data_IF_947571714061
#
_entry.id   IF_947571714061
#
_cell.length_a   1.000
_cell.length_b   1.000
_cell.length_c   1.000
_cell.angle_alpha   90.00
_cell.angle_beta   90.00
_cell.angle_gamma   90.00
#
_symmetry.space_group_name_H-M   'P 1'
#
loop_
_entity.id
_entity.type
_entity.pdbx_description
1 polymer ?
#
# COMPACT_ATOMS: atom_id res chain seq x y z
N UNK A 1 18.63 8.17 19.85
CA UNK A 1 17.19 7.84 19.96
C UNK A 1 16.85 6.64 20.51
N UNK A 2 15.81 6.29 21.67
CA UNK A 2 15.65 4.83 21.80
C UNK A 2 14.54 4.49 20.87
N UNK A 3 14.60 3.13 20.73
CA UNK A 3 14.16 2.39 19.55
C UNK A 3 12.73 2.16 19.56
N UNK A 4 12.06 2.74 20.97
CA UNK A 4 10.69 2.83 21.51
C UNK A 4 10.12 3.84 20.79
N UNK A 5 11.22 5.00 20.33
CA UNK A 5 10.67 6.22 19.59
C UNK A 5 10.40 6.27 18.08
N UNK A 6 10.98 5.39 17.52
CA UNK A 6 10.72 4.65 16.23
C UNK A 6 9.41 3.92 16.03
N UNK A 7 9.01 3.60 16.94
CA UNK A 7 7.60 2.57 17.22
C UNK A 7 6.19 3.89 16.93
N UNK A 8 6.85 4.90 17.88
CA UNK A 8 5.89 5.78 17.90
C UNK A 8 5.92 6.81 16.49
N UNK A 9 7.16 6.65 16.14
CA UNK A 9 7.27 7.59 14.80
C UNK A 9 6.03 6.75 13.93
N UNK A 10 6.44 5.80 13.52
CA UNK A 10 5.91 4.79 12.59
C UNK A 10 4.47 4.80 13.09
N UNK A 11 4.15 4.51 14.10
CA UNK A 11 2.10 4.99 14.15
C UNK A 11 2.21 6.30 14.38
N UNK A 12 2.38 7.45 14.46
CA UNK A 12 2.55 8.61 14.51
C UNK A 12 1.85 9.07 12.94
N UNK A 13 3.07 7.99 12.06
CA UNK A 13 3.14 8.81 10.11
C UNK A 13 1.93 7.95 9.83
N UNK A 14 1.50 6.81 10.44
CA UNK A 14 0.39 6.25 10.10
C UNK A 14 -1.03 6.77 10.07
N UNK A 15 -1.08 7.40 11.05
CA UNK A 15 -2.06 8.60 11.87
C UNK A 15 -1.75 9.42 10.54
N UNK A 16 -1.01 10.27 10.80
CA UNK A 16 -0.91 11.26 9.69
C UNK A 16 -1.16 11.41 8.52
N UNK A 17 -0.51 10.27 7.70
CA UNK A 17 -1.49 9.61 6.76
C UNK A 17 -2.68 9.41 6.25
N UNK A 18 -3.75 8.74 7.12
CA UNK A 18 -4.83 8.65 6.87
C UNK A 18 -5.88 10.09 7.56
N UNK A 19 -4.89 11.05 8.64
CA UNK A 19 -6.04 12.15 9.09
C UNK A 19 -5.58 13.03 7.79
N UNK A 20 -4.18 13.18 7.22
CA UNK A 20 -4.38 13.81 5.66
C UNK A 20 -5.47 13.07 4.88
N UNK A 21 -5.71 11.81 4.61
CA UNK A 21 -6.51 11.52 3.77
C UNK A 21 -7.72 12.11 4.06
N UNK A 22 -8.16 12.05 5.57
CA UNK A 22 -9.34 11.93 5.71
C UNK A 22 -9.99 13.77 5.74
N UNK A 23 -9.04 14.30 5.87
CA UNK A 23 -8.87 16.24 6.06
C UNK A 23 -9.04 16.16 4.34
N UNK A 24 -8.04 15.76 3.31
CA UNK A 24 -8.11 16.34 1.89
C UNK A 24 -9.66 15.60 1.52
N UNK A 25 -9.85 14.65 1.49
CA UNK A 25 -11.62 13.88 1.25
C UNK A 25 -12.76 14.71 1.97
N UNK A 26 -12.69 15.31 3.07
CA UNK A 26 -13.42 16.58 2.95
C UNK A 26 -13.09 18.00 2.24
N UNK A 27 -12.00 18.05 1.85
CA UNK A 27 -11.61 18.99 0.91
C UNK A 27 -12.79 18.33 -0.71
N UNK A 28 -12.30 17.22 -0.83
CA UNK A 28 -13.07 17.12 -2.56
C UNK A 28 -14.63 17.28 -2.44
N UNK A 29 -15.32 16.54 -0.89
CA UNK A 29 -16.35 16.79 -0.70
C UNK A 29 -17.48 17.81 -0.97
N UNK A 30 -16.75 19.38 -0.46
CA UNK A 30 -16.90 20.96 -0.81
C UNK A 30 -16.81 21.01 -1.61
N UNK A 31 -16.01 20.71 -2.77
CA UNK A 31 -15.75 20.58 -4.09
C UNK A 31 -17.78 20.87 -4.98
N UNK A 32 -17.92 21.67 -5.90
CA UNK A 32 -19.54 21.20 -6.93
C UNK A 32 -19.18 19.84 -7.21
N UNK A 33 -20.22 19.24 -6.99
CA UNK A 33 -20.94 18.06 -7.52
C UNK A 33 -21.13 18.02 -9.52
N UNK A 34 -21.72 19.75 -10.19
CA UNK A 34 -21.83 19.93 -11.01
C UNK A 34 -23.25 20.55 -10.92
N UNK A 35 -23.83 20.22 -12.60
CA UNK A 35 -25.22 20.33 -12.43
C UNK A 35 -26.11 19.23 -12.08
N UNK A 36 -27.32 18.86 -12.22
CA UNK A 36 -27.96 18.32 -11.86
C UNK A 36 -27.71 16.85 -12.30
N UNK A 37 -27.83 16.66 -13.72
CA UNK A 37 -27.36 15.57 -14.74
C UNK A 37 -26.17 14.63 -14.62
N UNK A 38 -25.01 15.42 -14.28
CA UNK A 38 -23.83 14.83 -13.81
C UNK A 38 -24.18 14.39 -12.07
N UNK A 39 -25.17 14.86 -11.70
CA UNK A 39 -25.40 13.88 -10.24
C UNK A 39 -26.40 13.01 -10.05
N UNK A 40 -26.94 12.91 -10.96
CA UNK A 40 -28.17 11.66 -11.53
C UNK A 40 -27.27 10.36 -12.19
N UNK A 41 -26.52 10.49 -12.58
CA UNK A 41 -24.99 9.54 -13.37
C UNK A 41 -24.23 9.38 -12.30
N UNK A 42 -23.46 10.17 -11.55
CA UNK A 42 -22.73 9.58 -10.33
C UNK A 42 -23.46 9.12 -9.32
N UNK A 43 -24.86 8.93 -9.12
CA UNK A 43 -25.52 8.19 -8.47
C UNK A 43 -25.72 7.50 -8.59
N UNK A 44 -26.71 6.71 -10.41
CA UNK A 44 -26.59 5.46 -10.87
C UNK A 44 -24.90 4.86 -10.71
N UNK A 45 -23.54 5.43 -10.88
CA UNK A 45 -22.46 4.62 -10.72
C UNK A 45 -22.48 4.24 -9.16
N UNK A 46 -22.87 5.48 -8.14
CA UNK A 46 -22.32 4.88 -6.74
C UNK A 46 -23.55 3.73 -6.48
N UNK A 47 -24.51 3.50 -6.75
CA UNK A 47 -25.57 2.62 -6.84
C UNK A 47 -24.87 1.30 -6.96
N UNK A 48 -24.28 0.94 -8.29
CA UNK A 48 -24.28 0.05 -8.65
C UNK A 48 -22.84 -0.50 -8.30
N UNK A 49 -21.93 0.52 -7.90
CA UNK A 49 -20.47 0.69 -7.36
C UNK A 49 -20.83 -0.37 -5.93
N UNK A 50 -21.77 0.60 -5.04
CA UNK A 50 -21.88 -0.25 -3.77
C UNK A 50 -22.39 -1.23 -3.61
N UNK A 51 -23.60 -1.39 -4.81
CA UNK A 51 -24.09 -2.94 -5.26
C UNK A 51 -23.47 -3.95 -5.00
N UNK A 52 -22.35 -3.89 -5.73
CA UNK A 52 -21.23 -4.91 -6.35
C UNK A 52 -20.61 -5.33 -5.59
N UNK A 53 -20.04 -4.25 -4.31
CA UNK A 53 -18.87 -4.37 -3.31
C UNK A 53 -19.53 -5.11 -2.15
N UNK A 54 -20.94 -5.04 -1.87
CA UNK A 54 -21.64 -5.28 -0.88
C UNK A 54 -21.96 -6.81 -0.89
N UNK A 55 -22.22 -7.23 -2.51
CA UNK A 55 -21.95 -8.61 -2.91
C UNK A 55 -20.57 -9.44 -2.54
N UNK A 56 -19.75 -8.69 -3.61
CA UNK A 56 -18.45 -9.17 -3.10
C UNK A 56 -17.56 -9.47 -1.84
N UNK A 57 -18.08 -8.73 -1.10
CA UNK A 57 -17.27 -8.51 0.41
C UNK A 57 -18.09 -9.31 1.11
N UNK A 58 -19.78 -9.39 1.02
CA UNK A 58 -20.48 -10.84 1.92
C UNK A 58 -19.72 -12.02 1.08
N UNK A 59 -19.39 -12.21 0.08
CA UNK A 59 -18.93 -13.65 -0.22
C UNK A 59 -17.82 -13.53 0.53
N UNK A 60 -16.55 -12.79 0.20
CA UNK A 60 -15.14 -12.71 0.46
C UNK A 60 -15.12 -13.17 2.20
N UNK A 61 -16.66 -12.50 3.20
CA UNK A 61 -16.32 -12.75 4.41
C UNK A 61 -16.95 -13.79 4.50
N UNK A 62 -17.78 -14.82 3.94
CA UNK A 62 -17.54 -16.42 4.11
C UNK A 62 -16.66 -16.70 3.76
N UNK A 63 -15.63 -16.63 2.93
CA UNK A 63 -14.19 -17.68 3.04
C UNK A 63 -13.63 -17.09 4.07
N UNK A 64 -13.20 -15.54 4.46
CA UNK A 64 -12.51 -15.35 5.29
C UNK A 64 -13.11 -15.97 6.27
N UNK A 65 -14.37 -16.59 7.44
CA UNK A 65 -14.67 -17.07 8.34
C UNK A 65 -14.23 -18.44 8.42
N UNK A 66 -14.25 -18.90 7.01
CA UNK A 66 -13.80 -20.40 7.39
C UNK A 66 -12.25 -20.84 7.25
N UNK A 67 -11.54 -19.55 6.70
CA UNK A 67 -10.10 -19.12 6.71
C UNK A 67 -9.73 -19.46 8.15
N UNK A 68 -10.30 -18.45 9.26
CA UNK A 68 -10.17 -18.08 10.45
C UNK A 68 -10.48 -19.48 11.20
N UNK A 69 -11.61 -20.10 11.40
CA UNK A 69 -12.02 -21.62 11.70
C UNK A 69 -10.87 -22.25 11.34
N UNK A 70 -10.18 -22.46 10.30
CA UNK A 70 -9.02 -23.36 9.95
C UNK A 70 -7.77 -23.26 11.19
N UNK A 71 -7.59 -21.55 10.90
CA UNK A 71 -6.35 -21.12 11.51
C UNK A 71 -6.26 -21.18 12.78
N UNK A 72 -7.33 -21.07 13.28
CA UNK A 72 -7.67 -21.15 15.01
C UNK A 72 -7.92 -22.92 15.15
N UNK A 73 -7.81 -23.76 14.43
CA UNK A 73 -8.10 -25.30 14.91
C UNK A 73 -6.33 -25.70 14.89
N UNK A 74 -5.59 -25.85 13.71
CA UNK A 74 -4.06 -25.59 12.78
C UNK A 74 -3.46 -25.06 13.94
N UNK A 75 -3.38 -23.88 14.99
CA UNK A 75 -2.39 -22.95 15.65
C UNK A 75 -3.20 -23.30 17.01
N UNK A 76 -4.10 -23.41 17.28
CA UNK A 76 -4.20 -23.47 18.93
C UNK A 76 -4.39 -22.63 19.35
N UNK A 77 -4.21 -21.29 18.81
CA UNK A 77 -4.23 -19.53 19.88
C UNK A 77 -5.14 -18.83 19.17
N UNK A 78 -5.00 -17.89 19.57
CA UNK A 78 -6.19 -17.06 19.32
C UNK A 78 -5.29 -15.47 18.42
N UNK A 79 -4.10 -15.36 18.63
CA UNK A 79 -3.17 -14.17 18.00
C UNK A 79 -3.24 -14.39 16.65
N UNK A 80 -2.95 -15.54 15.78
CA UNK A 80 -3.03 -15.87 14.52
C UNK A 80 -4.05 -16.09 13.90
N UNK A 81 -5.23 -16.40 14.08
CA UNK A 81 -6.61 -15.80 13.71
C UNK A 81 -6.60 -14.27 13.91
N UNK A 82 -6.48 -13.94 15.08
CA UNK A 82 -6.45 -12.26 15.28
C UNK A 82 -6.20 -11.29 14.21
N UNK A 83 -4.49 -11.80 13.93
CA UNK A 83 -3.64 -11.20 12.64
C UNK A 83 -4.80 -11.20 11.32
N UNK A 84 -4.67 -12.26 11.16
CA UNK A 84 -5.74 -12.63 9.68
C UNK A 84 -6.74 -11.56 9.74
N UNK A 85 -8.13 -11.74 10.60
CA UNK A 85 -8.89 -10.84 10.75
C UNK A 85 -8.36 -9.19 10.57
N UNK A 86 -7.13 -8.61 11.28
CA UNK A 86 -6.71 -7.12 11.12
C UNK A 86 -6.39 -7.02 10.36
N UNK A 87 -5.64 -7.86 9.34
CA UNK A 87 -5.18 -7.61 7.75
C UNK A 87 -5.99 -7.83 6.94
N UNK A 88 -7.31 -8.94 7.18
CA UNK A 88 -8.53 -8.93 5.67
C UNK A 88 -9.43 -7.68 6.31
N UNK A 89 -9.46 -7.02 7.63
CA UNK A 89 -10.61 -6.34 7.84
C UNK A 89 -9.97 -4.90 7.32
N UNK A 90 -8.41 -4.85 7.27
CA UNK A 90 -8.06 -3.30 6.64
C UNK A 90 -7.42 -3.03 5.70
N UNK A 91 -7.57 -4.53 4.96
CA UNK A 91 -7.83 -4.04 3.30
C UNK A 91 -9.11 -4.02 2.83
N UNK A 92 -9.66 -4.55 3.43
CA UNK A 92 -11.39 -4.13 3.12
C UNK A 92 -11.72 -2.99 3.35
N UNK A 93 -11.78 -2.25 4.35
CA UNK A 93 -11.43 -1.06 4.50
C UNK A 93 -10.88 -0.26 3.59
N UNK A 94 -9.71 -0.34 3.81
CA UNK A 94 -8.52 0.77 2.21
C UNK A 94 -9.34 0.22 0.62
N UNK A 95 -9.65 -0.98 0.63
CA UNK A 95 -10.83 -0.97 -0.75
C UNK A 95 -11.96 -0.16 -0.80
N UNK A 96 -12.79 -0.47 0.21
CA UNK A 96 -13.93 0.28 0.46
C UNK A 96 -13.74 1.79 0.43
N UNK A 97 -13.40 2.10 1.19
CA UNK A 97 -12.70 3.85 1.33
C UNK A 97 -12.48 4.30 -0.09
N UNK A 98 -11.35 3.80 -0.62
CA UNK A 98 -10.78 4.39 -1.85
C UNK A 98 -11.89 4.26 -2.69
N UNK A 99 -12.95 3.27 -2.89
CA UNK A 99 -13.69 3.61 -3.78
C UNK A 99 -14.74 4.27 -3.79
N UNK A 100 -15.44 4.56 -2.19
CA UNK A 100 -15.90 5.87 -1.90
C UNK A 100 -15.16 6.89 -1.99
N UNK A 101 -14.20 7.18 -2.18
CA UNK A 101 -13.67 8.40 -2.44
C UNK A 101 -13.53 9.12 -4.15
N UNK A 102 -13.08 7.96 -4.68
CA UNK A 102 -13.25 7.65 -6.19
C UNK A 102 -14.49 8.00 -6.56
N UNK A 103 -15.74 7.45 -6.71
CA UNK A 103 -16.85 7.68 -7.15
C UNK A 103 -17.42 9.23 -6.85
N UNK A 104 -16.84 9.43 -5.24
CA UNK A 104 -17.57 11.05 -5.40
C UNK A 104 -16.70 11.80 -5.65
N UNK A 105 -15.26 11.83 -5.95
CA UNK A 105 -13.95 12.75 -6.86
C UNK A 105 -14.85 12.54 -8.20
N UNK A 106 -15.43 11.57 -8.87
CA UNK A 106 -15.12 11.42 -10.75
C UNK A 106 -15.93 12.93 -10.80
N UNK A 107 -17.58 13.36 -10.46
CA UNK A 107 -18.37 13.95 -10.92
C UNK A 107 -17.57 15.20 -10.78
N UNK A 108 -16.89 15.61 -9.13
CA UNK A 108 -16.24 16.55 -9.18
C UNK A 108 -15.36 16.88 -10.00
N UNK A 109 -14.13 16.11 -10.31
CA UNK A 109 -12.93 16.05 -11.58
C UNK A 109 -13.85 16.02 -12.91
N UNK A 110 -14.90 15.73 -13.34
CA UNK A 110 -15.95 16.62 -14.46
C UNK A 110 -16.26 18.10 -14.19
N UNK A 111 -16.91 18.36 -13.16
CA UNK A 111 -16.73 19.63 -13.36
C UNK A 111 -15.62 20.58 -13.28
N UNK A 112 -14.57 19.79 -12.25
CA UNK A 112 -13.54 20.85 -12.20
C UNK A 112 -12.73 21.24 -13.93
N UNK A 113 -12.69 20.15 -14.46
CA UNK A 113 -12.63 19.77 -16.08
C UNK A 113 -13.04 21.05 -17.02
N UNK A 114 -14.12 20.74 -16.62
CA UNK A 114 -15.40 21.98 -17.13
C UNK A 114 -14.77 23.32 -17.39
N UNK A 115 -14.19 23.42 -16.31
CA UNK A 115 -13.24 25.10 -15.91
C UNK A 115 -11.87 25.01 -16.04
N UNK A 116 -11.04 24.13 -15.95
CA UNK A 116 -9.59 24.24 -16.66
C UNK A 116 -9.07 23.12 -16.07
N UNK A 117 -8.35 22.72 -17.01
CA UNK A 117 -7.29 21.39 -16.93
C UNK A 117 -6.58 21.24 -16.10
N UNK A 118 -5.94 22.18 -14.98
CA UNK A 118 -5.70 22.28 -14.03
C UNK A 118 -6.39 21.93 -12.84
N UNK A 119 -7.52 22.16 -13.03
CA UNK A 119 -8.29 21.88 -12.12
C UNK A 119 -8.77 20.65 -12.16
N UNK A 120 -8.57 19.74 -13.09
CA UNK A 120 -9.60 18.30 -13.35
C UNK A 120 -8.37 17.69 -12.41
N UNK A 121 -7.22 18.26 -12.86
CA UNK A 121 -5.64 17.06 -12.53
C UNK A 121 -5.70 17.48 -11.34
N UNK A 122 -5.73 18.55 -11.20
CA UNK A 122 -6.17 18.83 -9.13
C UNK A 122 -6.77 17.61 -8.52
N UNK A 123 -8.17 18.25 -8.65
CA UNK A 123 -9.20 17.28 -8.48
C UNK A 123 -9.16 15.79 -8.40
N UNK A 124 -8.68 15.29 -9.80
CA UNK A 124 -8.29 13.63 -9.93
C UNK A 124 -7.12 13.29 -8.80
N UNK A 125 -6.04 14.23 -9.02
CA UNK A 125 -4.57 13.39 -8.29
C UNK A 125 -5.03 13.49 -6.70
N UNK A 126 -5.79 15.27 -6.18
CA UNK A 126 -6.38 15.03 -4.73
C UNK A 126 -6.73 13.50 -4.46
N UNK A 127 -7.93 12.91 -5.11
CA UNK A 127 -8.57 12.05 -4.91
C UNK A 127 -7.50 11.10 -5.12
N UNK A 128 -6.86 10.33 -5.70
CA UNK A 128 -5.32 9.50 -5.78
C UNK A 128 -5.13 9.50 -4.54
N UNK A 129 -4.62 10.94 -4.37
CA UNK A 129 -3.29 10.91 -3.06
C UNK A 129 -4.19 10.56 -1.47
N UNK A 130 -5.59 10.90 -1.65
CA UNK A 130 -6.22 10.29 -0.48
C UNK A 130 -6.23 9.11 -0.06
N UNK A 131 -6.62 8.07 -1.33
CA UNK A 131 -6.58 6.65 -1.22
C UNK A 131 -5.29 5.89 -1.43
N UNK A 132 -4.34 6.56 -1.45
CA UNK A 132 -3.12 6.21 -1.70
C UNK A 132 -2.19 6.04 -0.20
N UNK A 133 -2.44 7.60 0.39
CA UNK A 133 -2.27 7.85 1.65
C UNK A 133 -3.28 7.22 3.03
N UNK A 134 -4.27 6.96 2.90
CA UNK A 134 -4.66 6.11 3.26
C UNK A 134 -4.79 4.28 3.42
N UNK A 135 -4.22 3.99 2.06
CA UNK A 135 -4.00 2.76 2.09
C UNK A 135 -2.58 2.32 2.81
N UNK A 136 -1.68 3.58 2.33
CA UNK A 136 -0.56 2.94 3.36
C UNK A 136 -0.74 3.20 4.74
N UNK A 137 -0.70 4.01 4.97
CA UNK A 137 -1.50 4.81 6.41
C UNK A 137 -2.20 3.49 7.33
N UNK A 138 -3.40 2.61 7.15
CA UNK A 138 -3.72 2.15 7.40
C UNK A 138 -3.36 0.82 7.65
N UNK A 139 -2.26 0.44 6.64
CA UNK A 139 -1.36 -0.50 6.66
C UNK A 139 -0.44 -0.55 7.40
N UNK A 140 0.55 0.65 7.62
CA UNK A 140 1.15 0.93 8.96
C UNK A 140 0.87 1.10 10.34
N UNK A 141 -0.11 1.40 10.52
CA UNK A 141 -1.03 1.66 11.83
C UNK A 141 -1.38 0.16 11.77
N UNK A 142 -1.89 -0.92 10.93
CA UNK A 142 -2.53 -2.39 11.19
C UNK A 142 -1.00 -3.34 11.83
N UNK A 143 -0.17 -3.08 11.30
CA UNK A 143 1.47 -3.91 11.00
C UNK A 143 2.01 -3.33 12.39
N UNK A 144 1.96 -1.93 12.22
CA UNK A 144 2.77 -1.71 13.65
C UNK A 144 1.93 -1.45 15.14
N UNK A 145 0.27 -1.55 15.14
CA UNK A 145 -0.60 -1.69 16.13
C UNK A 145 -0.49 -3.12 16.52
N UNK A 146 -0.76 -4.13 15.38
CA UNK A 146 -0.79 -5.70 15.63
C UNK A 146 0.67 -5.99 16.52
N UNK A 147 2.07 -5.55 16.25
CA UNK A 147 3.13 -5.85 16.63
C UNK A 147 3.62 -5.47 17.69
N UNK A 148 2.92 -3.71 18.17
CA UNK A 148 2.81 -3.48 19.56
C UNK A 148 1.99 -3.96 20.28
N UNK A 149 0.73 -4.36 20.13
CA UNK A 149 0.11 -5.33 21.23
C UNK A 149 0.66 -6.71 21.45
N UNK A 150 1.44 -7.45 20.24
CA UNK A 150 1.82 -8.85 20.93
C UNK A 150 3.28 -8.63 21.70
N UNK A 151 3.89 -7.69 20.91
CA UNK A 151 5.30 -7.12 22.44
C UNK A 151 4.97 -6.23 23.01
N UNK A 152 4.60 -5.35 23.44
CA UNK A 152 4.65 -4.54 23.93
C UNK A 152 3.34 -5.02 24.94
N UNK A 153 1.91 -5.14 24.72
CA UNK A 153 0.89 -5.48 25.39
C UNK A 153 1.00 -6.59 26.02
N UNK A 154 1.05 -7.65 25.38
CA UNK A 154 1.11 -9.10 25.70
C UNK A 154 2.84 -9.60 26.90
N UNK A 155 3.65 -8.66 26.38
CA UNK A 155 5.21 -9.08 26.52
C UNK A 155 5.78 -10.01 26.17
N UNK A 156 5.47 -10.69 25.19
CA UNK A 156 5.99 -11.55 23.87
C UNK A 156 7.23 -10.95 23.52
N UNK A 157 8.27 -12.16 23.37
CA UNK A 157 9.47 -11.59 22.81
C UNK A 157 9.42 -12.01 21.43
N UNK A 158 9.89 -11.44 20.09
CA UNK A 158 9.75 -11.94 19.05
C UNK A 158 11.23 -13.04 18.60
N UNK A 159 12.29 -12.65 19.56
CA UNK A 159 13.72 -13.88 19.48
C UNK A 159 12.99 -15.33 19.59
N UNK A 160 11.75 -15.84 21.06
CA UNK A 160 12.02 -16.65 21.62
C UNK A 160 10.37 -16.91 21.15
N UNK A 161 9.12 -16.24 20.65
CA UNK A 161 7.82 -16.50 20.63
C UNK A 161 7.78 -16.27 19.14
N UNK A 162 7.34 -17.73 18.36
CA UNK A 162 7.33 -17.70 16.86
C UNK A 162 5.58 -17.30 16.65
N UNK A 163 4.90 -16.81 17.83
CA UNK A 163 3.79 -16.81 17.39
C UNK A 163 3.71 -15.12 17.18
N UNK A 164 4.38 -14.26 17.28
CA UNK A 164 4.55 -12.80 17.03
C UNK A 164 4.86 -13.01 15.30
N UNK A 165 5.54 -13.44 15.05
CA UNK A 165 5.94 -13.69 13.32
C UNK A 165 4.91 -14.28 12.70
N UNK A 166 4.15 -15.55 13.11
CA UNK A 166 2.97 -16.12 12.49
C UNK A 166 1.78 -15.26 12.80
N UNK A 167 1.37 -14.51 13.64
CA UNK A 167 0.65 -14.19 13.45
C UNK A 167 0.83 -12.37 12.79
N UNK A 168 2.11 -12.02 12.59
CA UNK A 168 2.13 -10.98 11.58
C UNK A 168 1.87 -11.51 10.01
N UNK A 169 2.21 -12.42 9.62
CA UNK A 169 2.52 -13.31 8.53
C UNK A 169 0.93 -13.85 8.19
N UNK A 170 0.14 -13.91 9.23
CA UNK A 170 -1.51 -14.14 9.08
C UNK A 170 -2.08 -12.60 8.67
N UNK A 171 -1.74 -11.78 9.18
CA UNK A 171 -1.98 -10.34 8.72
C UNK A 171 -1.66 -10.07 7.70
N UNK A 172 -0.83 -10.72 7.02
CA UNK A 172 -0.37 -10.50 5.11
C UNK A 172 -1.31 -11.14 4.93
N UNK A 173 -1.09 -12.43 5.57
CA UNK A 173 -2.35 -13.17 4.48
C UNK A 173 -3.86 -13.06 4.41
N UNK A 174 -4.05 -12.18 5.27
CA UNK A 174 -5.61 -11.97 5.75
C UNK A 174 -5.44 -10.44 4.09
N UNK A 175 -4.76 -9.87 4.23
CA UNK A 175 -4.70 -8.54 3.21
C UNK A 175 -4.62 -9.43 1.63
N UNK A 176 -4.00 -10.74 1.53
CA UNK A 176 -4.06 -11.10 0.42
C UNK A 176 -5.28 -11.41 -0.10
N UNK A 177 -5.76 -12.29 0.72
CA UNK A 177 -7.29 -13.06 0.38
C UNK A 177 -7.94 -11.90 -0.12
N UNK A 178 -8.42 -10.87 0.55
CA UNK A 178 -8.99 -9.53 0.54
C UNK A 178 -8.55 -9.13 -0.98
N UNK A 179 -7.24 -8.57 -0.98
CA UNK A 179 -6.86 -8.49 -2.12
C UNK A 179 -7.29 -9.06 -3.86
N UNK A 180 -6.92 -10.35 -3.76
CA UNK A 180 -7.22 -11.67 -4.74
C UNK A 180 -8.62 -11.55 -5.10
N UNK A 181 -9.07 -11.18 -4.02
CA UNK A 181 -10.73 -11.47 -4.29
C UNK A 181 -11.48 -9.93 -4.77
N UNK A 182 -10.94 -9.20 -4.76
CA UNK A 182 -11.17 -7.54 -4.90
C UNK A 182 -10.66 -7.51 -6.29
N UNK A 183 -9.42 -8.07 -6.71
CA UNK A 183 -8.84 -7.19 -7.46
C UNK A 183 -9.66 -7.90 -9.22
N UNK A 184 -9.48 -9.24 -8.31
CA UNK A 184 -9.40 -10.58 -9.57
C UNK A 184 -11.26 -10.18 -9.92
N UNK A 185 -12.25 -10.54 -9.34
CA UNK A 185 -13.30 -9.86 -9.32
C UNK A 185 -14.08 -8.94 -9.89
N UNK A 186 -13.59 -7.45 -9.53
CA UNK A 186 -13.97 -6.00 -9.90
C UNK A 186 -12.87 -5.94 -11.58
N UNK A 187 -11.50 -6.75 -11.59
CA UNK A 187 -11.04 -7.13 -12.42
C UNK A 187 -12.20 -7.66 -13.90
N UNK A 188 -12.67 -8.76 -13.39
CA UNK A 188 -13.50 -9.59 -14.70
C UNK A 188 -14.97 -8.48 -14.90
N UNK A 189 -15.68 -7.75 -14.00
CA UNK A 189 -16.20 -6.88 -14.11
C UNK A 189 -16.21 -5.72 -14.69
N UNK A 190 -14.80 -5.47 -14.30
CA UNK A 190 -15.00 -4.25 -15.16
C UNK A 190 -14.24 -4.24 -16.83
N UNK A 191 -13.52 -5.19 -17.23
CA UNK A 191 -12.97 -5.70 -18.48
C UNK A 191 -14.32 -6.40 -19.09
N UNK A 192 -14.97 -7.33 -18.59
CA UNK A 192 -16.09 -7.35 -18.95
C UNK A 192 -17.44 -6.80 -19.68
N UNK A 193 -17.19 -5.39 -18.92
CA UNK A 193 -17.93 -3.59 -19.26
C UNK A 193 -17.23 -3.25 -19.90
N UNK A 194 -15.94 -3.06 -20.11
CA UNK A 194 -15.35 -2.06 -21.12
C UNK A 194 -15.47 -2.71 -22.67
N UNK A 195 -14.60 -4.36 -22.54
CA UNK A 195 -14.43 -4.59 -23.98
C UNK A 195 -16.11 -4.88 -24.60
N UNK A 196 -16.67 -5.17 -23.56
CA UNK A 196 -18.43 -5.44 -24.58
C UNK A 196 -19.12 -3.89 -24.64
N UNK A 197 -19.07 -3.00 -24.25
CA UNK A 197 -19.12 -1.68 -24.33
C UNK A 197 -18.27 -0.97 -25.37
N UNK A 198 -17.65 -1.39 -25.83
CA UNK A 198 -16.27 -0.48 -26.64
C UNK A 198 -16.32 -1.38 -28.03
N UNK A 199 -16.75 -2.81 -28.03
CA UNK A 199 -16.84 -3.30 -29.39
C UNK A 199 -18.20 -2.92 -29.74
N UNK A 200 -19.45 -3.24 -29.39
CA UNK A 200 -20.34 -2.69 -29.58
C UNK A 200 -20.37 -1.48 -29.88
N UNK A 201 -20.25 -0.29 -29.36
CA UNK A 201 -20.51 0.68 -29.01
C UNK A 201 -19.81 1.30 -29.99
N UNK A 202 -18.18 1.23 -29.99
CA UNK A 202 -17.20 1.65 -31.56
C UNK A 202 -17.12 1.20 -32.75
N UNK A 203 -17.17 0.03 -32.45
CA UNK A 203 -16.52 -0.63 -34.04
C UNK A 203 -18.01 -1.26 -34.67
N UNK A 204 -19.07 -2.15 -33.62
CA UNK A 204 -20.33 -1.73 -34.99
C UNK A 204 -21.10 -0.84 -34.75
N UNK A 205 -21.74 -0.15 -34.14
CA UNK A 205 -22.22 1.03 -34.13
C UNK A 205 -22.40 2.14 -34.30
N UNK A 206 -20.29 2.66 -33.96
CA UNK A 206 -20.06 3.99 -34.72
C UNK A 206 -20.48 5.01 -33.91
N UNK A 207 -20.85 4.54 -32.63
CA UNK A 207 -21.08 5.67 -31.68
C UNK A 207 -20.21 6.27 -30.53
N UNK A 208 -19.57 7.50 -30.19
CA UNK A 208 -18.43 7.50 -29.25
C UNK A 208 -18.24 6.72 -27.90
N UNK A 209 -17.27 6.60 -27.36
CA UNK A 209 -17.14 6.18 -26.26
C UNK A 209 -17.86 6.68 -25.32
N UNK A 210 -17.89 5.81 -24.08
CA UNK A 210 -18.85 6.20 -22.94
C UNK A 210 -20.27 7.21 -23.72
N UNK A 211 -20.76 6.71 -24.79
CA UNK A 211 -22.24 7.06 -24.95
C UNK A 211 -23.34 6.65 -24.53
N UNK A 212 -24.16 7.96 -23.84
CA UNK A 212 -25.01 7.16 -23.20
C UNK A 212 -26.11 6.68 -23.71
N UNK A 213 -25.95 6.18 -25.49
CA UNK A 213 -27.16 5.44 -25.39
C UNK A 213 -26.61 3.81 -25.43
N UNK A 214 -25.59 3.49 -25.27
CA UNK A 214 -25.02 2.40 -25.23
C UNK A 214 -25.46 1.89 -23.48
N UNK A 215 -25.74 0.73 -23.27
CA UNK A 215 -26.09 0.31 -22.32
C UNK A 215 -25.04 -0.10 -21.50
N UNK A 216 -24.08 -0.37 -21.96
CA UNK A 216 -22.71 -1.21 -21.19
C UNK A 216 -21.89 0.08 -20.36
N UNK A 217 -22.27 1.53 -20.84
CA UNK A 217 -21.36 2.43 -20.08
C UNK A 217 -21.33 2.45 -18.42
N UNK A 218 -23.01 2.69 -17.72
CA UNK A 218 -22.71 2.50 -16.62
C UNK A 218 -22.44 1.44 -15.77
N UNK A 219 -21.77 0.19 -16.18
CA UNK A 219 -21.70 -0.80 -15.95
C UNK A 219 -20.02 -0.96 -15.94
N UNK A 220 -19.24 -0.34 -17.08
CA UNK A 220 -18.21 0.05 -17.20
C UNK A 220 -17.36 1.21 -16.34
N UNK A 221 -18.12 1.92 -16.55
CA UNK A 221 -17.41 3.17 -15.01
C UNK A 221 -18.17 2.49 -13.77
N UNK A 222 -18.92 1.87 -13.82
CA UNK A 222 -19.45 1.14 -11.98
C UNK A 222 -17.90 0.03 -12.06
N UNK A 223 -17.59 -0.35 -13.40
CA UNK A 223 -16.36 -1.58 -12.99
C UNK A 223 -14.88 -0.89 -12.66
N UNK A 224 -14.69 0.57 -13.29
CA UNK A 224 -13.12 1.27 -12.73
C UNK A 224 -13.11 1.77 -11.27
N UNK A 225 -14.75 1.92 -10.85
CA UNK A 225 -14.43 2.09 -9.33
C UNK A 225 -14.41 0.65 -8.27
N UNK A 226 -14.82 -0.09 -8.87
CA UNK A 226 -14.88 -1.76 -7.94
C UNK A 226 -13.74 -1.99 -8.26
N UNK A 227 -13.16 -2.61 -9.21
CA UNK A 227 -12.15 -2.93 -10.34
C UNK A 227 -10.65 -1.99 -9.74
N UNK A 228 -10.41 -1.28 -10.56
CA UNK A 228 -9.34 -0.59 -10.40
C UNK A 228 -9.13 0.87 -9.40
N UNK A 229 -10.06 1.37 -8.88
CA UNK A 229 -10.37 1.92 -7.48
C UNK A 229 -9.78 0.85 -6.47
N UNK A 230 -11.00 0.18 -6.14
CA UNK A 230 -11.33 -0.98 -4.95
C UNK A 230 -10.13 -2.03 -5.21
N UNK A 231 -9.90 -2.68 -6.12
CA UNK A 231 -9.45 -3.68 -6.23
C UNK A 231 -7.91 -3.66 -6.04
N UNK A 232 -7.28 -1.85 -6.86
CA UNK A 232 -5.95 -1.49 -7.08
C UNK A 232 -5.41 -1.44 -5.41
N UNK A 233 -6.73 -0.56 -4.48
CA UNK A 233 -6.42 -0.20 -3.45
C UNK A 233 -6.11 -1.44 -1.96
N UNK A 234 -6.83 -2.46 -2.57
CA UNK A 234 -6.56 -3.84 -1.28
C UNK A 234 -4.93 -4.05 -1.71
N UNK A 235 -4.32 -4.01 -3.58
CA UNK A 235 -3.69 -4.46 -3.79
C UNK A 235 -2.25 -4.04 -3.21
N UNK A 236 -2.52 -2.83 -3.26
CA UNK A 236 -1.13 -1.89 -2.64
C UNK A 236 -1.58 -2.03 -0.87
N UNK A 237 -2.31 -2.17 -0.25
CA UNK A 237 -2.85 -2.29 0.90
C UNK A 237 -1.48 -3.94 1.24
N UNK A 238 -1.84 -4.76 0.51
CA UNK A 238 -1.50 -5.93 0.35
C UNK A 238 0.14 -6.11 0.37
N UNK A 239 0.78 -5.53 -0.70
CA UNK A 239 1.78 -5.26 -1.10
C UNK A 239 2.94 -4.71 0.42
N UNK A 240 2.17 -3.66 0.32
CA UNK A 240 2.87 -2.42 1.77
C UNK A 240 2.65 -3.13 2.82
N UNK A 241 1.80 -4.14 3.59
CA UNK A 241 1.90 -4.31 4.42
C UNK A 241 2.97 -5.77 4.63
N UNK A 242 2.84 -7.11 3.20
CA UNK A 242 3.57 -7.84 3.29
C UNK A 242 4.98 -7.92 3.08
N UNK A 243 5.69 -6.72 2.23
CA UNK A 243 6.55 -6.70 2.22
C UNK A 243 7.60 -6.14 3.33
N UNK A 244 6.52 -5.31 4.17
CA UNK A 244 7.30 -5.02 5.85
C UNK A 244 7.19 -6.24 6.28
N UNK A 245 6.04 -7.12 6.74
CA UNK A 245 6.01 -8.30 6.82
C UNK A 245 7.01 -9.47 7.35
N UNK A 246 7.41 -9.65 5.66
CA UNK A 246 8.05 -10.23 4.79
C UNK A 246 9.97 -10.02 5.50
N UNK A 247 10.23 -8.66 5.42
CA UNK A 247 11.47 -8.54 6.20
C UNK A 247 11.37 -8.63 7.43
N UNK A 248 10.33 -8.26 8.63
CA UNK A 248 10.35 -8.67 9.63
C UNK A 248 10.63 -10.29 10.14
N UNK A 249 10.15 -10.72 9.26
CA UNK A 249 10.53 -12.73 9.66
C UNK A 249 11.44 -13.07 8.75
N UNK A 250 12.02 -12.28 7.71
CA UNK A 250 13.30 -12.98 7.08
C UNK A 250 14.84 -12.23 8.80
N UNK A 251 14.36 -11.17 8.96
CA UNK A 251 15.17 -10.74 10.16
C UNK A 251 14.80 -11.42 11.66
N UNK A 252 13.94 -11.70 12.09
CA UNK A 252 13.55 -13.07 12.83
C UNK A 252 14.28 -14.43 12.62
N UNK A 253 13.80 -14.82 11.84
CA UNK A 253 14.41 -16.01 11.14
C UNK A 253 16.12 -15.85 11.47
N UNK A 254 16.84 -15.22 10.27
CA UNK A 254 18.21 -15.10 10.57
C UNK A 254 18.93 -14.43 11.45
N UNK A 255 18.46 -13.31 12.41
CA UNK A 255 18.96 -12.89 13.42
C UNK A 255 17.93 -13.01 15.11
N UNK A 256 17.76 -14.23 15.11
CA UNK A 256 17.05 -14.75 16.57
C UNK A 256 18.02 -14.63 17.54
N UNK A 257 19.46 -14.77 17.62
CA UNK A 257 20.33 -14.84 18.76
C UNK A 257 20.76 -13.87 18.68
N UNK A 258 20.82 -12.65 17.44
CA UNK A 258 20.89 -11.57 18.31
C UNK A 258 20.48 -10.43 18.57
N UNK A 259 21.74 -9.74 19.78
CA UNK A 259 21.34 -8.70 20.96
C UNK A 259 20.80 -7.08 20.30
N UNK A 260 21.04 -7.28 19.01
CA UNK A 260 19.87 -6.25 18.24
C UNK A 260 18.88 -6.47 17.39
N UNK A 261 18.44 -7.83 17.50
CA UNK A 261 17.00 -8.14 16.94
C UNK A 261 16.07 -7.07 16.66
N UNK A 262 15.57 -6.45 18.19
CA UNK A 262 14.57 -5.46 17.83
C UNK A 262 14.64 -4.19 17.42
N UNK A 263 16.17 -4.05 17.08
CA UNK A 263 16.66 -2.64 16.35
C UNK A 263 15.90 -2.92 14.55
N UNK A 264 16.12 -4.28 14.37
CA UNK A 264 16.09 -4.38 13.03
C UNK A 264 14.42 -5.15 12.45
N UNK A 265 14.08 -5.29 13.52
CA UNK A 265 12.63 -5.60 13.46
C UNK A 265 11.60 -4.37 13.26
N UNK A 266 11.86 -3.10 14.04
CA UNK A 266 11.30 -1.89 13.77
C UNK A 266 11.96 -1.02 12.75
N UNK A 267 13.29 -1.44 12.03
CA UNK A 267 13.69 -0.81 10.71
C UNK A 267 13.02 -0.57 9.56
N UNK A 268 12.04 -1.59 9.19
CA UNK A 268 11.11 -1.48 7.79
C UNK A 268 10.33 -0.64 8.59
N UNK A 269 9.89 -0.47 9.41
CA UNK A 269 8.73 0.36 9.81
C UNK A 269 9.10 1.95 10.10
N UNK A 270 10.64 2.47 10.49
CA UNK A 270 11.36 3.89 10.24
C UNK A 270 11.40 4.04 9.12
N UNK A 271 11.41 3.06 8.19
CA UNK A 271 11.99 3.56 6.74
C UNK A 271 10.52 3.71 5.80
N UNK A 272 9.39 3.11 6.58
CA UNK A 272 8.03 3.17 6.40
C UNK A 272 7.47 4.94 6.60
N UNK A 273 7.63 4.77 7.80
CA UNK A 273 6.99 6.65 8.64
C UNK A 273 8.24 7.65 7.62
N UNK A 274 9.26 7.35 7.63
CA UNK A 274 10.18 8.85 6.90
C UNK A 274 9.61 8.57 5.08
N UNK A 275 8.78 7.45 4.46
CA UNK A 275 8.93 7.32 3.07
C UNK A 275 7.09 8.46 3.23
N UNK A 276 6.22 8.29 4.01
CA UNK A 276 4.82 8.72 4.43
C UNK A 276 5.38 10.28 4.31
N UNK A 277 6.20 10.97 5.09
CA UNK A 277 6.11 11.81 5.34
C UNK A 277 6.89 12.66 3.66
N UNK A 278 7.80 12.01 2.90
CA UNK A 278 8.38 12.89 2.04
C UNK A 278 7.06 12.80 0.50
N UNK A 279 6.02 11.34 0.84
CA UNK A 279 5.20 11.51 -0.45
C UNK A 279 4.06 12.42 -0.03
N UNK A 280 3.77 12.66 1.45
CA UNK A 280 2.26 14.22 1.81
C UNK A 280 3.74 14.93 0.96
N UNK A 281 4.86 15.56 1.54
CA UNK A 281 5.63 16.73 0.99
C UNK A 281 5.20 16.91 -0.88
N UNK A 282 5.64 15.94 -1.52
CA UNK A 282 5.73 15.29 -2.78
C UNK A 282 4.40 15.58 -3.56
N UNK A 283 3.27 15.36 -2.94
CA UNK A 283 2.08 16.15 -3.05
C UNK A 283 1.59 17.47 -3.38
N UNK A 284 1.97 18.10 -2.95
CA UNK A 284 2.58 19.83 -3.05
C UNK A 284 2.77 19.99 -4.18
N UNK A 285 3.65 19.21 -5.09
CA UNK A 285 5.02 19.44 -6.06
C UNK A 285 4.25 18.88 -7.33
N UNK A 286 2.71 18.02 -7.14
CA UNK A 286 2.22 17.72 -8.92
C UNK A 286 1.52 19.13 -9.04
N UNK A 287 2.02 19.86 -9.96
CA UNK A 287 1.56 21.15 -10.84
C UNK A 287 1.45 20.57 -12.09
N UNK A 288 0.39 21.52 -13.05
CA UNK A 288 1.21 21.94 -14.62
C UNK A 288 1.72 23.07 -14.38
N UNK A 289 3.19 22.87 -15.38
CA UNK A 289 3.65 24.37 -15.76
C UNK A 289 2.79 25.43 -16.59
N UNK A 290 3.20 26.70 -16.41
CA UNK A 290 2.04 27.71 -17.02
C UNK A 290 2.63 27.66 -18.07
N UNK A 291 1.37 27.22 -19.25
CA UNK A 291 1.07 26.87 -19.94
C UNK A 291 1.34 25.53 -20.96
N UNK A 292 1.53 24.66 -19.44
CA UNK A 292 1.72 23.21 -20.17
C UNK A 292 0.43 22.35 -20.14
N UNK A 293 -0.17 21.82 -21.38
CA UNK A 293 -1.10 20.36 -21.00
C UNK A 293 -0.21 19.51 -20.52
N UNK A 294 1.04 18.86 -20.48
CA UNK A 294 1.51 17.61 -20.21
C UNK A 294 1.54 17.58 -18.71
N UNK A 295 0.30 16.20 -18.45
CA UNK A 295 0.28 15.70 -17.40
C UNK A 295 1.16 14.91 -16.38
N UNK A 296 1.66 13.94 -17.57
CA UNK A 296 2.87 13.32 -16.84
C UNK A 296 4.10 14.12 -16.84
N UNK A 297 4.35 14.90 -17.27
CA UNK A 297 5.54 16.03 -16.23
C UNK A 297 4.88 16.33 -15.22
N UNK A 298 3.91 16.37 -14.85
CA UNK A 298 3.17 17.27 -13.25
C UNK A 298 3.56 15.82 -12.53
N UNK A 299 2.96 14.76 -12.27
CA UNK A 299 3.56 13.67 -12.06
C UNK A 299 4.11 12.95 -11.61
N UNK A 300 5.57 13.57 -12.70
CA UNK A 300 7.16 12.96 -12.92
C UNK A 300 7.83 14.32 -11.68
N UNK A 301 7.55 15.69 -11.92
CA UNK A 301 7.57 16.52 -10.86
C UNK A 301 7.36 16.13 -9.19
N UNK A 302 6.30 15.79 -8.96
CA UNK A 302 6.04 14.86 -7.53
C UNK A 302 6.65 13.97 -7.45
N UNK A 303 6.73 12.83 -8.46
CA UNK A 303 7.66 11.40 -8.18
C UNK A 303 8.81 11.91 -7.85
N UNK A 304 9.74 12.67 -8.47
CA UNK A 304 11.12 13.05 -8.31
C UNK A 304 11.26 13.82 -7.18
N UNK A 305 10.79 14.31 -6.86
CA UNK A 305 10.84 15.49 -5.23
C UNK A 305 10.21 14.57 -4.32
N UNK A 306 9.61 13.63 -4.12
CA UNK A 306 8.92 12.58 -3.62
C UNK A 306 10.50 11.28 -3.16
N UNK A 307 11.11 10.85 -4.22
CA UNK A 307 11.93 10.36 -4.38
C UNK A 307 13.47 10.79 -3.55
N UNK A 308 13.84 12.03 -3.64
CA UNK A 308 14.61 12.56 -3.38
C UNK A 308 14.84 12.88 -2.04
N UNK A 309 13.35 13.32 -1.62
CA UNK A 309 13.20 13.17 -0.04
C UNK A 309 13.28 11.79 0.53
N UNK A 310 13.16 10.79 -0.42
CA UNK A 310 12.86 9.52 0.45
C UNK A 310 14.45 9.49 0.86
N UNK A 311 15.39 9.11 -0.31
CA UNK A 311 16.60 9.79 -0.53
C UNK A 311 17.23 10.09 1.02
N UNK A 312 16.69 11.14 1.47
CA UNK A 312 17.36 12.34 2.38
C UNK A 312 16.38 11.18 4.17
N UNK A 313 15.50 10.56 3.55
CA UNK A 313 14.55 10.10 4.40
C UNK A 313 15.22 9.02 5.18
N UNK A 314 15.61 8.05 4.22
CA UNK A 314 16.44 7.16 4.28
C UNK A 314 17.92 7.37 4.77
N UNK A 315 18.63 8.43 4.64
CA UNK A 315 19.96 8.66 5.22
C UNK A 315 19.82 8.62 7.35
N UNK A 316 18.48 9.75 7.47
CA UNK A 316 18.20 9.88 8.38
C UNK A 316 17.02 8.30 8.94
N UNK A 317 16.84 7.95 8.37
CA UNK A 317 16.04 6.61 9.32
C UNK A 317 17.62 5.39 9.36
N UNK A 318 18.32 5.22 8.78
CA UNK A 318 19.58 4.56 8.76
C UNK A 318 20.87 5.55 9.74
N UNK A 319 20.69 6.53 10.07
CA UNK A 319 21.65 7.19 11.01
C UNK A 319 21.13 7.06 12.55
N UNK A 320 19.71 7.41 12.57
CA UNK A 320 19.51 7.30 13.54
C UNK A 320 18.62 5.85 14.18
N UNK A 321 18.21 4.98 13.57
CA UNK A 321 17.77 3.78 13.53
C UNK A 321 18.62 2.68 13.58
N UNK A 322 19.91 2.67 12.89
CA UNK A 322 20.95 2.23 12.72
C UNK A 322 22.11 2.50 12.69
N UNK A 323 22.89 3.36 13.59
CA UNK A 323 24.29 4.36 12.96
C UNK A 323 25.40 3.18 12.55
N UNK A 324 25.66 1.83 13.61
CA UNK A 324 26.63 1.29 13.06
C UNK A 324 26.29 -0.09 12.08
N UNK A 325 25.09 0.27 11.51
CA UNK A 325 24.84 -1.04 10.71
C UNK A 325 24.28 -2.51 11.60
N UNK A 326 24.07 -3.43 11.32
CA UNK A 326 24.07 -4.23 11.47
C UNK A 326 25.31 -5.18 12.50
N UNK A 327 26.23 -4.10 12.50
CA UNK A 327 27.76 -4.64 12.64
C UNK A 327 28.18 -6.44 12.20
N UNK A 328 28.93 -7.12 13.00
CA UNK A 328 29.00 -8.59 12.68
C UNK A 328 27.69 -9.36 12.90
N UNK A 329 27.78 -9.94 11.77
CA UNK A 329 26.82 -10.70 11.29
C UNK A 329 27.22 -12.36 12.56
N UNK A 330 25.76 -12.29 13.94
CA UNK A 330 26.13 -13.47 14.47
C UNK A 330 25.57 -14.43 14.29
N UNK A 331 25.88 -15.39 15.13
CA UNK A 331 26.08 -16.98 14.97
C UNK A 331 24.29 -17.72 15.09
N UNK A 332 23.66 -18.01 13.82
CA UNK A 332 22.54 -18.64 13.94
C UNK A 332 22.97 -19.94 13.64
N UNK A 333 21.84 -20.41 15.07
CA UNK A 333 21.34 -22.22 15.19
C UNK A 333 20.33 -22.60 14.81
N UNK A 334 20.62 -23.31 13.71
CA UNK A 334 19.28 -23.86 12.68
C UNK A 334 18.65 -24.51 13.90
N UNK A 335 17.13 -25.63 13.68
CA UNK A 335 16.62 -26.49 14.57
C UNK A 335 17.58 -27.77 14.47
N UNK A 336 18.13 -28.18 14.10
CA UNK A 336 19.34 -29.10 13.83
C UNK A 336 19.98 -28.74 15.21
N UNK A 337 20.62 -27.93 15.54
CA UNK A 337 21.66 -27.61 16.60
C UNK A 337 22.96 -27.31 15.70
N UNK A 338 22.74 -27.10 14.15
CA UNK A 338 23.96 -26.42 13.56
C UNK A 338 24.30 -25.04 14.16
N UNK A 339 25.00 -24.60 14.47
CA UNK A 339 25.28 -23.28 14.53
C UNK A 339 26.34 -22.43 13.23
N UNK A 340 26.02 -21.50 12.15
CA UNK A 340 26.67 -20.86 11.45
C UNK A 340 26.72 -19.69 11.58
N UNK A 341 27.53 -18.56 10.89
CA UNK A 341 27.93 -17.37 11.01
C UNK A 341 26.57 -17.01 10.39
N UNK A 342 25.20 -15.80 10.38
CA UNK A 342 24.69 -15.62 9.55
C UNK A 342 25.27 -14.95 8.16
N UNK A 343 26.53 -14.69 8.43
CA UNK A 343 27.38 -14.24 7.20
C UNK A 343 27.40 -15.34 6.04
N UNK A 344 27.73 -16.42 6.57
CA UNK A 344 28.11 -18.06 6.31
C UNK A 344 26.95 -18.71 5.30
N UNK A 345 25.10 -18.11 5.95
CA UNK A 345 24.65 -18.23 5.25
C UNK A 345 24.15 -18.07 4.32
N UNK A 346 24.07 -16.77 4.64
CA UNK A 346 23.99 -15.30 3.88
C UNK A 346 24.53 -14.87 2.49
N UNK A 347 25.73 -15.89 2.28
CA UNK A 347 26.89 -15.34 1.61
C UNK A 347 27.80 -14.23 1.38
N UNK A 348 28.03 -13.19 2.63
CA UNK A 348 28.13 -12.48 2.87
C UNK A 348 29.46 -12.30 4.16
N UNK A 349 30.41 -13.35 3.09
CA UNK A 349 31.80 -13.44 4.13
C UNK A 349 33.02 -12.49 3.25
N UNK A 350 33.77 -12.51 4.13
CA UNK A 350 35.18 -11.37 3.65
C UNK A 350 36.28 -12.23 2.87
N UNK A 351 36.89 -11.97 2.40
CA UNK A 351 37.90 -12.22 1.72
C UNK A 351 39.26 -13.24 3.04
N UNK A 352 39.24 -12.63 4.12
CA UNK A 352 39.25 -13.41 5.32
C UNK A 352 39.01 -14.32 5.92
N UNK A 353 37.48 -15.11 5.21
CA UNK A 353 36.73 -15.84 5.79
C UNK A 353 35.57 -15.31 6.86
N UNK A 354 35.99 -14.13 7.08
CA UNK A 354 35.14 -13.72 8.36
C UNK A 354 33.78 -13.64 7.97
N UNK A 355 32.39 -13.12 8.48
CA UNK A 355 31.59 -12.46 8.29
C UNK A 355 31.83 -11.00 7.56
N UNK A 356 31.29 -10.77 6.79
CA UNK A 356 31.43 -9.06 6.40
C UNK A 356 30.32 -8.09 7.35
N UNK A 357 31.26 -7.31 8.05
CA UNK A 357 29.98 -6.46 8.75
C UNK A 357 29.28 -5.78 7.73
N UNK A 358 27.99 -5.54 8.55
CA UNK A 358 26.92 -4.73 7.91
C UNK A 358 27.08 -3.33 8.04
N UNK A 359 27.56 -2.29 7.65
CA UNK A 359 27.00 -1.16 8.16
C UNK A 359 26.31 -0.37 7.69
N UNK A 360 25.48 0.88 8.56
CA UNK A 360 24.81 1.71 8.15
C UNK A 360 24.53 2.11 6.24
N UNK A 361 25.69 2.92 6.14
CA UNK A 361 26.07 2.61 4.68
C UNK A 361 25.93 1.81 3.83
N UNK A 362 25.65 0.28 4.20
CA UNK A 362 25.24 -0.69 2.90
C UNK A 362 24.00 -0.69 2.86
N UNK A 363 23.16 -0.58 4.25
CA UNK A 363 21.77 -0.38 4.72
C UNK A 363 21.13 0.47 3.68
N UNK A 364 21.51 1.85 4.02
CA UNK A 364 21.72 3.30 2.60
C UNK A 364 21.02 3.22 1.54
N UNK A 365 22.64 1.99 0.71
CA UNK A 365 22.51 1.83 -0.73
C UNK A 365 21.82 0.35 -0.78
N UNK A 366 21.48 -0.22 -0.06
CA UNK A 366 20.16 -1.10 -0.28
C UNK A 366 18.73 -0.42 -1.01
N UNK A 367 18.75 0.84 -0.08
CA UNK A 367 17.05 1.49 -0.17
C UNK A 367 17.59 2.38 -1.49
N UNK A 368 18.63 3.00 -1.53
CA UNK A 368 18.81 3.66 -2.61
C UNK A 368 18.62 2.77 -3.99
N UNK A 369 18.93 1.44 -3.76
CA UNK A 369 18.88 0.27 -5.54
C UNK A 369 17.67 -0.03 -4.86
N UNK A 370 16.93 0.13 -4.08
CA UNK A 370 15.39 -0.19 -4.47
C UNK A 370 14.65 1.11 -5.09
N UNK A 371 14.80 2.17 -4.75
CA UNK A 371 14.53 3.19 -5.37
C UNK A 371 15.10 3.72 -6.56
N UNK A 372 16.33 3.05 -6.92
CA UNK A 372 16.45 3.26 -8.44
C UNK A 372 15.58 2.11 -9.45
N UNK A 373 15.71 1.08 -9.18
CA UNK A 373 15.09 0.23 -9.59
C UNK A 373 13.60 0.51 -9.76
N UNK A 374 12.83 1.01 -8.96
CA UNK A 374 11.73 1.66 -8.96
C UNK A 374 11.85 2.59 -10.12
N UNK A 375 12.44 3.63 -10.14
CA UNK A 375 12.26 4.66 -11.31
C UNK A 375 12.99 4.34 -12.89
N UNK A 376 13.62 2.97 -13.20
CA UNK A 376 13.81 2.09 -13.97
C UNK A 376 12.66 1.60 -14.22
N UNK A 377 12.09 1.26 -13.78
CA UNK A 377 10.65 0.30 -13.73
C UNK A 377 9.88 1.51 -14.63
N UNK A 378 9.82 2.55 -13.84
CA UNK A 378 8.79 3.82 -14.13
C UNK A 378 9.40 4.23 -15.76
N UNK A 379 10.20 4.31 -15.64
CA UNK A 379 11.18 5.21 -16.76
C UNK A 379 10.84 4.32 -18.36
N UNK A 380 10.83 3.09 -17.88
CA UNK A 380 10.94 1.97 -18.69
C UNK A 380 9.28 1.52 -19.42
N UNK A 381 8.74 1.99 -18.12
CA UNK A 381 7.21 1.81 -18.06
C UNK A 381 6.40 2.62 -18.85
N UNK A 382 6.49 3.88 -18.99
CA UNK A 382 6.34 5.12 -19.71
C UNK A 382 7.17 5.12 -21.35
N UNK A 383 7.97 4.87 -21.48
CA UNK A 383 8.68 4.60 -22.66
C UNK A 383 7.97 3.74 -23.74
N UNK A 384 7.19 2.39 -23.41
CA UNK A 384 6.51 1.66 -23.72
C UNK A 384 4.70 1.64 -23.65
N UNK A 385 4.67 2.59 -23.00
CA UNK A 385 3.18 3.09 -23.08
C UNK A 385 2.70 4.27 -23.09
N UNK A 386 3.61 5.57 -23.11
CA UNK A 386 3.50 6.81 -23.51
C UNK A 386 3.51 6.69 -24.88
N UNK A 387 1.94 7.33 -25.24
CA UNK A 387 1.76 7.68 -26.83
C UNK A 387 2.13 9.64 -27.08
#
# INVERSE_FOLDING_TARGET
MDLTLWYYIALGAGVAAVLFGWLQSGSIMKASAGNDRMKEIAGAIQEGANAYLSRQYRTIGYVGIGVVVILAILFRNWEVPVGFIIGAVLSGAAGFIGMKVSVQANVRTTQAASESLQGGLSMAFKSGAVTGLLVVGLALIGVVGYYGLLVGGMGMDPATDRIVIDGLVALGFGASLISIFARLGGGIFTKGADVGGDMVGKVEAGIPEDDPRNAATIADNVGDNVGDCAGMAADLFETYAVTIVATMVLTAIYFSSASYLGDMLLFPLAICAVCIVASIIGTWFVKLGKGSTNIMGALYKGLIVTGLLTIVGLAVAVHYGLPGGFGALGDITNSAGITQTSGEVLGVMGADGAAKAVTGLSLFWCGVAGLAVTALIVVITEYYTGT
#
